data_IF_125909357464
#
_entry.id   IF_125909357464
#
_cell.length_a   1.000
_cell.length_b   1.000
_cell.length_c   1.000
_cell.angle_alpha   90.00
_cell.angle_beta   90.00
_cell.angle_gamma   90.00
#
_symmetry.space_group_name_H-M   'P 1'
#
loop_
_entity.id
_entity.type
_entity.pdbx_description
1 polymer ?
#
# COMPACT_ATOMS: atom_id res chain seq x y z
N UNK A 1 -17.72 11.58 35.44
CA UNK A 1 -16.32 10.49 34.94
C UNK A 1 -16.44 10.54 33.96
N UNK A 2 -16.57 11.01 32.71
CA UNK A 2 -16.88 10.71 31.65
C UNK A 2 -15.00 9.76 31.12
N UNK A 3 -14.96 8.65 30.33
CA UNK A 3 -14.52 7.92 30.15
C UNK A 3 -13.23 8.28 28.84
N UNK A 4 -12.42 9.25 29.17
CA UNK A 4 -11.40 9.34 27.99
C UNK A 4 -11.82 8.08 26.80
N UNK A 5 -12.24 8.78 25.34
CA UNK A 5 -12.84 8.36 24.24
C UNK A 5 -11.29 7.69 23.96
N UNK A 6 -10.35 7.32 24.44
CA UNK A 6 -8.87 6.48 23.47
C UNK A 6 -9.36 5.80 22.20
N UNK A 7 -9.42 6.05 21.23
CA UNK A 7 -9.19 5.17 19.66
C UNK A 7 -8.58 4.21 19.84
N UNK A 8 -8.87 2.52 19.67
CA UNK A 8 -8.06 1.54 19.62
C UNK A 8 -6.94 2.06 18.25
N UNK A 9 -7.55 2.50 17.05
CA UNK A 9 -6.82 2.58 15.84
C UNK A 9 -5.38 3.04 15.78
N UNK A 10 -4.89 3.61 16.05
CA UNK A 10 -3.13 3.62 16.91
C UNK A 10 -3.04 2.15 17.14
N UNK A 11 -3.15 1.84 18.27
CA UNK A 11 -2.34 0.46 18.47
C UNK A 11 -2.17 -0.52 17.12
N UNK A 12 -4.18 -0.56 16.64
CA UNK A 12 -4.19 -1.62 15.68
C UNK A 12 -3.25 -1.41 14.68
N UNK A 13 -2.85 0.14 14.08
CA UNK A 13 -1.88 0.58 13.51
C UNK A 13 -0.43 -0.10 13.64
N UNK A 14 -0.20 0.52 14.65
CA UNK A 14 1.27 -0.29 15.27
C UNK A 14 1.43 -1.45 15.43
N UNK A 15 0.19 -2.39 15.24
CA UNK A 15 0.35 -3.89 15.12
C UNK A 15 0.37 -3.93 13.57
N UNK A 16 -0.12 -3.85 12.96
CA UNK A 16 -0.06 -4.13 11.31
C UNK A 16 1.27 -3.54 10.98
N UNK A 17 1.90 -2.36 11.74
CA UNK A 17 3.06 -2.09 11.34
C UNK A 17 4.36 -2.95 11.27
N UNK A 18 4.35 -3.31 12.93
CA UNK A 18 4.78 -4.49 13.43
C UNK A 18 5.02 -6.16 12.54
N UNK A 19 3.87 -6.20 12.29
CA UNK A 19 3.24 -7.12 11.59
C UNK A 19 4.06 -7.22 10.17
N UNK A 20 3.90 -6.29 9.55
CA UNK A 20 4.98 -5.60 8.55
C UNK A 20 6.53 -5.39 8.31
N UNK A 21 7.08 -5.08 9.29
CA UNK A 21 7.99 -5.34 9.96
C UNK A 21 8.75 -6.53 9.95
N UNK A 22 8.07 -7.23 10.67
CA UNK A 22 8.24 -9.00 10.90
C UNK A 22 7.72 -9.82 9.72
N UNK A 23 7.88 -9.49 8.38
CA UNK A 23 7.02 -9.98 7.32
C UNK A 23 8.28 -10.99 6.98
N UNK A 24 8.62 -12.13 7.08
CA UNK A 24 9.86 -12.61 6.70
C UNK A 24 10.37 -12.26 4.86
N UNK A 25 11.66 -12.13 4.58
CA UNK A 25 11.90 -11.90 3.51
C UNK A 25 11.71 -13.11 2.02
N UNK A 26 10.46 -14.52 2.84
CA UNK A 26 10.10 -15.46 1.67
C UNK A 26 8.62 -15.18 2.12
N UNK A 27 7.67 -14.67 1.35
CA UNK A 27 6.12 -14.49 1.90
C UNK A 27 5.66 -14.89 0.94
N UNK A 28 4.65 -15.95 1.67
CA UNK A 28 3.03 -16.56 0.66
C UNK A 28 2.51 -15.34 -0.15
N UNK A 29 1.62 -15.70 -1.13
CA UNK A 29 0.91 -14.52 -1.86
C UNK A 29 -0.56 -14.35 -1.34
N UNK A 30 -0.76 -15.48 -0.32
CA UNK A 30 -2.26 -15.46 0.13
C UNK A 30 -1.95 -14.46 1.62
N UNK A 31 -0.60 -15.00 2.40
CA UNK A 31 -0.31 -13.79 3.53
C UNK A 31 -0.01 -12.33 2.98
N UNK A 32 0.50 -11.94 1.57
CA UNK A 32 0.34 -10.58 1.16
C UNK A 32 -1.17 -10.52 0.79
N UNK A 33 -1.62 -10.91 0.13
CA UNK A 33 -3.15 -10.30 -0.19
C UNK A 33 -3.83 -10.27 1.48
N UNK A 34 -3.83 -10.79 2.57
CA UNK A 34 -3.96 -10.90 4.00
C UNK A 34 -3.63 -9.45 4.47
N UNK A 35 -2.35 -9.19 4.47
CA UNK A 35 -1.74 -8.08 4.95
C UNK A 35 -2.33 -6.45 4.58
N UNK A 36 -2.36 -6.63 3.00
CA UNK A 36 -2.76 -5.88 2.36
C UNK A 36 -4.06 -5.40 2.68
N UNK A 37 -5.06 -6.42 2.75
CA UNK A 37 -6.74 -5.94 2.90
C UNK A 37 -6.70 -5.44 4.14
N UNK A 38 -5.39 -6.03 5.35
CA UNK A 38 -5.79 -5.49 7.02
C UNK A 38 -5.13 -3.94 6.78
N UNK A 39 -4.09 -3.87 6.11
CA UNK A 39 -3.62 -2.23 5.29
C UNK A 39 -4.87 -1.39 5.43
N UNK A 40 -5.72 -1.65 4.27
CA UNK A 40 -6.54 -0.70 3.39
C UNK A 40 -7.75 -0.85 4.50
N UNK A 41 -8.06 -2.19 5.40
CA UNK A 41 -9.09 -2.01 6.50
C UNK A 41 -8.65 -0.84 7.57
N UNK A 42 -7.62 -0.95 7.89
CA UNK A 42 -7.06 0.05 9.14
C UNK A 42 -6.98 1.56 9.10
N UNK A 43 -6.68 1.44 7.19
CA UNK A 43 -6.97 2.54 6.89
C UNK A 43 -8.06 3.31 6.69
N UNK A 44 -9.07 2.80 6.01
CA UNK A 44 -10.44 2.69 6.43
C UNK A 44 -11.10 3.19 7.95
N UNK A 45 -10.61 2.67 8.18
CA UNK A 45 -11.26 2.52 9.84
C UNK A 45 -10.85 3.93 10.59
N UNK A 46 -9.39 3.96 10.20
CA UNK A 46 -8.56 5.32 10.92
C UNK A 46 -9.35 6.81 10.15
N UNK A 47 -9.67 6.91 9.02
CA UNK A 47 -10.11 7.74 7.88
C UNK A 47 -11.61 8.34 8.87
N UNK A 48 -12.29 7.03 9.31
CA UNK A 48 -13.79 7.31 9.48
C UNK A 48 -13.59 7.45 11.15
N UNK A 49 -12.70 7.70 11.79
CA UNK A 49 -12.88 7.78 12.98
C UNK A 49 -12.92 9.07 13.18
N UNK A 50 -13.82 9.46 13.90
CA UNK A 50 -13.88 11.15 14.33
C UNK A 50 -12.50 11.39 15.48
N UNK A 51 -12.39 10.52 16.14
CA UNK A 51 -11.20 10.93 17.77
C UNK A 51 -9.90 11.02 16.42
N UNK A 52 -9.31 10.01 15.47
CA UNK A 52 -8.29 10.21 14.64
C UNK A 52 -8.76 11.24 13.76
N UNK A 53 -9.60 11.95 13.42
CA UNK A 53 -9.40 13.26 12.75
C UNK A 53 -9.53 14.39 13.69
N UNK A 54 -9.71 14.16 14.92
CA UNK A 54 -9.67 15.53 16.05
C UNK A 54 -8.41 15.89 16.14
N UNK A 55 -7.85 14.09 17.04
CA UNK A 55 -6.07 14.74 17.07
C UNK A 55 -5.41 14.81 15.95
N UNK A 56 -5.16 16.25 15.89
CA UNK A 56 -3.92 17.12 15.35
C UNK A 56 -2.98 16.40 15.19
N UNK A 57 -2.28 16.75 13.57
CA UNK A 57 -1.36 15.98 13.15
C UNK A 57 0.01 15.44 13.76
N UNK A 58 0.37 16.23 15.40
CA UNK A 58 1.47 15.69 15.88
C UNK A 58 1.68 14.49 16.56
N UNK A 59 0.87 13.79 16.79
CA UNK A 59 0.74 12.49 17.36
C UNK A 59 -0.19 11.62 16.53
N UNK A 60 -0.86 11.80 15.33
CA UNK A 60 -1.75 10.69 14.61
C UNK A 60 -1.24 9.61 14.19
N UNK A 61 -1.71 8.52 14.14
CA UNK A 61 -1.04 7.58 13.64
C UNK A 61 -1.76 7.45 12.16
N UNK A 62 -2.22 8.68 11.60
CA UNK A 62 -2.92 8.57 10.56
C UNK A 62 -1.65 8.26 9.47
N UNK A 63 0.18 9.24 9.84
CA UNK A 63 1.50 9.40 9.49
C UNK A 63 1.61 7.81 8.80
N UNK A 64 1.29 6.70 10.16
CA UNK A 64 1.37 5.34 9.44
C UNK A 64 0.93 4.96 7.64
N UNK A 65 -0.32 5.70 7.54
CA UNK A 65 -1.12 4.61 6.40
C UNK A 65 0.04 4.96 4.73
N UNK A 66 0.65 6.41 4.55
CA UNK A 66 2.18 6.12 3.38
C UNK A 66 2.39 5.34 3.54
N UNK A 67 3.43 4.81 4.80
CA UNK A 67 4.49 4.05 5.03
C UNK A 67 3.90 2.57 4.71
N UNK A 68 2.85 2.28 5.26
CA UNK A 68 1.87 0.72 5.01
C UNK A 68 1.79 0.75 3.63
N UNK A 69 1.42 1.77 2.95
CA UNK A 69 0.86 1.56 1.61
C UNK A 69 1.83 1.08 0.51
N UNK A 70 3.39 2.38 0.86
CA UNK A 70 4.29 2.36 0.51
C UNK A 70 4.88 0.44 0.54
N UNK A 71 4.88 0.08 1.66
CA UNK A 71 5.34 -1.11 1.91
C UNK A 71 4.63 -2.69 0.97
N UNK A 72 3.11 -2.02 1.04
CA UNK A 72 2.35 -3.19 0.08
C UNK A 72 3.21 -3.04 -1.42
N UNK A 73 3.33 -1.75 -2.03
CA UNK A 73 3.87 -1.52 -3.36
C UNK A 73 4.85 -2.89 -3.47
N UNK A 74 6.24 -2.63 -2.24
CA UNK A 74 7.13 -3.47 -2.32
C UNK A 74 6.63 -5.16 -2.46
N UNK A 75 5.38 -5.25 -1.93
CA UNK A 75 4.84 -6.69 -2.12
C UNK A 75 4.74 -7.18 -3.17
N UNK A 76 3.48 -6.26 -3.78
CA UNK A 76 3.13 -6.42 -4.72
C UNK A 76 3.86 -6.73 -6.39
N UNK A 77 5.47 -6.01 -5.91
CA UNK A 77 6.92 -6.22 -7.17
C UNK A 77 7.07 -7.13 -6.62
N UNK A 78 6.80 -8.12 -5.58
CA UNK A 78 7.71 -9.30 -5.29
C UNK A 78 6.77 -10.59 -6.18
N UNK A 79 4.85 -10.31 -5.70
CA UNK A 79 4.22 -10.90 -6.72
C UNK A 79 4.45 -10.67 -8.16
N UNK A 80 4.46 -9.90 -8.74
CA UNK A 80 4.46 -9.90 -9.97
C UNK A 80 6.38 -10.42 -10.70
N UNK A 81 6.88 -10.80 -9.80
CA UNK A 81 8.06 -10.89 -10.43
C UNK A 81 7.92 -12.96 -10.12
N UNK A 82 7.37 -13.43 -9.17
CA UNK A 82 6.59 -14.65 -8.89
C UNK A 82 6.08 -15.06 -9.64
N UNK A 83 5.03 -14.35 -10.57
CA UNK A 83 3.91 -14.98 -11.72
C UNK A 83 3.98 -14.04 -13.08
N UNK A 84 5.46 -14.28 -13.00
CA UNK A 84 6.39 -13.61 -14.58
C UNK A 84 4.89 -12.44 -15.22
N UNK A 85 4.56 -11.65 -14.38
CA UNK A 85 3.81 -10.31 -14.71
C UNK A 85 4.37 -9.26 -15.43
N UNK A 86 5.20 -9.37 -16.81
CA UNK A 86 5.33 -7.92 -17.42
C UNK A 86 5.23 -6.71 -16.94
N UNK A 87 6.29 -5.80 -16.58
CA UNK A 87 5.78 -4.30 -16.65
C UNK A 87 6.56 -4.29 -17.85
N UNK A 88 5.78 -3.06 -18.06
CA UNK A 88 6.52 -2.28 -19.70
C UNK A 88 7.71 -1.51 -19.41
N UNK A 89 8.05 -1.05 -18.09
CA UNK A 89 9.24 -0.50 -17.93
C UNK A 89 10.27 -1.61 -17.31
N UNK A 90 11.15 -2.27 -18.00
CA UNK A 90 12.17 -3.03 -17.93
C UNK A 90 13.56 -2.32 -17.18
N UNK A 91 13.12 -2.29 -15.97
CA UNK A 91 14.12 -2.23 -14.58
C UNK A 91 14.19 -3.74 -14.24
N UNK A 92 14.05 -4.66 -14.64
CA UNK A 92 13.88 -6.37 -14.90
C UNK A 92 13.79 -6.55 -16.24
N UNK A 93 15.00 -6.38 -17.12
CA UNK A 93 15.37 -7.19 -18.18
C UNK A 93 16.13 -8.68 -17.57
N UNK A 94 15.30 -9.86 -18.09
CA UNK A 94 16.08 -10.98 -17.34
C UNK A 94 17.14 -10.76 -18.06
N UNK A 95 17.89 -10.19 -18.76
CA UNK A 95 19.21 -10.13 -19.69
C UNK A 95 19.84 -9.17 -19.48
N UNK A 96 19.33 -7.95 -18.42
CA UNK A 96 20.24 -7.07 -18.68
C UNK A 96 20.79 -6.84 -16.81
N UNK A 97 21.49 -7.90 -16.79
CA UNK A 97 22.65 -7.48 -15.35
C UNK A 97 22.03 -8.26 -13.82
N UNK A 98 21.84 -9.27 -13.67
CA UNK A 98 21.75 -10.39 -12.75
C UNK A 98 23.02 -10.20 -11.30
N UNK A 99 23.58 -9.23 -11.66
CA UNK A 99 24.33 -9.03 -10.75
C UNK A 99 24.34 -7.47 -9.89
N UNK A 100 23.86 -6.30 -10.48
CA UNK A 100 23.71 -4.74 -9.97
C UNK A 100 22.33 -4.79 -9.76
N UNK A 101 21.41 -5.56 -9.87
CA UNK A 101 19.96 -5.19 -9.45
C UNK A 101 20.35 -5.28 -7.71
N UNK A 102 19.69 -4.61 -6.98
CA UNK A 102 19.38 -4.82 -5.33
C UNK A 102 18.42 -5.52 -5.33
N UNK A 103 18.84 -6.81 -4.36
CA UNK A 103 18.07 -7.93 -4.18
C UNK A 103 16.33 -7.68 -3.93
N UNK A 104 15.29 -7.79 -4.79
CA UNK A 104 14.09 -7.80 -4.09
C UNK A 104 14.02 -8.00 -2.86
N UNK A 105 13.41 -6.69 -1.94
CA UNK A 105 13.31 -6.91 -0.73
C UNK A 105 12.38 -7.93 -0.12
N UNK A 106 11.29 -8.86 -0.86
CA UNK A 106 10.81 -9.75 -0.90
C UNK A 106 10.74 -10.50 -1.66
N UNK A 107 10.66 -12.29 -1.48
CA UNK A 107 10.03 -13.27 -2.52
C UNK A 107 8.99 -13.89 -2.24
N UNK A 108 8.71 -13.66 -3.10
CA UNK A 108 6.91 -14.35 -2.58
C UNK A 108 7.04 -15.74 -3.56
N UNK A 109 6.78 -16.73 -2.94
CA UNK A 109 6.33 -18.18 -3.14
C UNK A 109 4.90 -17.98 -3.64
N UNK A 110 4.94 -18.36 -5.17
CA UNK A 110 3.62 -18.89 -5.88
C UNK A 110 2.69 -19.96 -4.95
N UNK A 111 1.30 -19.24 -5.04
CA UNK A 111 0.43 -20.28 -4.48
C UNK A 111 -0.05 -21.04 -5.25
N UNK A 112 -0.49 -21.98 -5.15
CA UNK A 112 -1.16 -23.02 -6.33
C UNK A 112 -3.21 -22.48 -5.80
N UNK A 113 -3.20 -21.61 -7.46
CA UNK A 113 -4.35 -20.73 -7.75
C UNK A 113 -5.52 -22.09 -8.17
N UNK A 114 -6.51 -22.06 -7.39
CA UNK A 114 -8.40 -22.48 -8.12
C UNK A 114 -9.12 -22.00 -7.83
N UNK A 115 -9.86 -22.50 -8.94
CA UNK A 115 -11.37 -21.80 -8.74
C UNK A 115 -12.52 -22.61 -8.98
N UNK A 116 -12.88 -23.01 -7.61
CA UNK A 116 -13.46 -24.39 -6.90
C UNK A 116 -12.68 -25.18 -6.85
N UNK A 117 -13.34 -26.22 -7.59
CA UNK A 117 -12.49 -27.47 -7.78
C UNK A 117 -11.38 -27.70 -9.13
N UNK A 118 -11.30 -26.18 -9.87
CA UNK A 118 -10.93 -25.94 -11.16
C UNK A 118 -9.01 -25.71 -10.47
N UNK A 119 -8.48 -26.54 -10.96
CA UNK A 119 -6.60 -25.61 -11.12
C UNK A 119 -6.77 -24.57 -12.19
N UNK A 120 -6.30 -23.68 -12.08
CA UNK A 120 -6.01 -22.74 -13.17
C UNK A 120 -4.40 -22.67 -13.67
N UNK A 121 -4.56 -22.61 -15.24
CA UNK A 121 -3.75 -22.98 -15.78
C UNK A 121 -2.38 -21.73 -15.57
N UNK A 122 -1.13 -21.20 -16.47
CA UNK A 122 -0.51 -20.59 -16.52
C UNK A 122 -1.26 -19.05 -16.55
N UNK A 123 -1.66 -18.87 -17.22
CA UNK A 123 -2.27 -17.70 -18.09
C UNK A 123 -3.49 -17.11 -17.36
N UNK A 124 -4.21 -18.13 -16.79
CA UNK A 124 -5.04 -18.03 -16.12
C UNK A 124 -4.78 -17.17 -14.65
N UNK A 125 -4.03 -18.01 -14.09
CA UNK A 125 -2.92 -17.82 -12.65
C UNK A 125 -2.70 -16.00 -13.01
N UNK A 126 -1.92 -16.05 -13.92
CA UNK A 126 -1.08 -14.76 -14.37
C UNK A 126 -1.98 -13.22 -14.65
N UNK A 127 -3.15 -13.71 -14.89
CA UNK A 127 -4.67 -12.86 -15.64
C UNK A 127 -5.43 -12.37 -13.78
N UNK A 128 -5.85 -13.44 -13.17
CA UNK A 128 -6.24 -13.36 -11.67
C UNK A 128 -5.08 -12.55 -10.40
N UNK A 129 -4.10 -13.13 -10.95
CA UNK A 129 -3.00 -12.30 -10.18
C UNK A 129 -3.10 -10.90 -10.63
N UNK A 130 -3.11 -10.69 -11.75
CA UNK A 130 -2.97 -9.51 -12.07
C UNK A 130 -4.08 -8.63 -12.08
N UNK A 131 -5.65 -9.05 -12.00
CA UNK A 131 -6.37 -8.62 -11.38
C UNK A 131 -6.49 -8.48 -9.72
N UNK A 132 -5.98 -9.09 -9.20
CA UNK A 132 -5.42 -9.14 -7.54
C UNK A 132 -5.13 -7.64 -7.31
N UNK A 133 -3.94 -7.67 -8.69
CA UNK A 133 -2.64 -6.54 -7.44
C UNK A 133 -3.84 -4.71 -7.90
N UNK A 134 -4.18 -5.22 -9.49
CA UNK A 134 -5.18 -4.02 -9.85
C UNK A 134 -5.73 -3.62 -8.67
N UNK A 135 -6.94 -4.74 -8.23
CA UNK A 135 -7.98 -4.21 -7.68
C UNK A 135 -7.30 -3.77 -6.22
N UNK A 136 -6.01 -4.23 -5.32
CA UNK A 136 -5.68 -4.33 -4.26
C UNK A 136 -4.58 -2.81 -4.84
N UNK A 137 -4.73 -1.98 -5.39
CA UNK A 137 -3.80 -0.94 -6.06
C UNK A 137 -4.82 0.48 -5.95
N UNK A 138 -5.33 -0.09 -6.56
CA UNK A 138 -6.99 0.95 -6.78
C UNK A 138 -7.36 1.58 -5.50
N UNK A 139 -7.71 0.24 -4.70
CA UNK A 139 -8.34 0.51 -3.51
C UNK A 139 -7.29 1.44 -2.41
N UNK A 140 -5.74 0.71 -2.41
CA UNK A 140 -5.00 1.47 -1.83
C UNK A 140 -4.71 3.14 -2.37
N UNK A 141 -4.83 3.03 -3.43
CA UNK A 141 -4.79 4.95 -4.15
C UNK A 141 -6.13 5.75 -3.40
N UNK A 142 -6.86 5.01 -3.62
CA UNK A 142 -8.60 5.52 -3.21
C UNK A 142 -8.63 6.24 -1.89
N UNK A 143 -7.61 5.63 -0.54
CA UNK A 143 -7.21 5.52 0.67
C UNK A 143 -6.33 6.43 0.38
N UNK A 144 -5.36 6.82 -0.46
CA UNK A 144 -4.12 8.12 -0.32
C UNK A 144 -4.91 9.21 -1.04
N UNK A 145 -5.72 8.80 -1.87
CA UNK A 145 -6.80 10.11 -1.78
C UNK A 145 -7.58 11.02 -1.04
N UNK A 146 -8.35 9.80 -0.15
CA UNK A 146 -8.93 10.47 0.80
C UNK A 146 -8.27 11.06 1.84
N UNK A 147 -6.88 10.39 1.86
CA UNK A 147 -6.64 11.00 2.90
C UNK A 147 -5.79 12.71 2.55
N UNK A 148 -4.96 12.60 1.17
CA UNK A 148 -4.92 14.06 0.77
C UNK A 148 -6.11 14.86 1.10
N UNK A 149 -6.90 14.83 0.51
CA UNK A 149 -8.51 15.52 0.73
C UNK A 149 -8.34 15.37 1.90
N UNK A 150 -8.68 15.18 3.31
CA UNK A 150 -8.24 15.42 4.76
C UNK A 150 -7.64 16.66 4.92
N UNK A 151 -6.08 16.58 4.51
CA UNK A 151 -4.84 17.04 4.47
C UNK A 151 -5.36 18.55 4.24
N UNK A 152 -5.54 18.44 2.83
CA UNK A 152 -6.34 19.69 2.45
C UNK A 152 -7.10 20.91 3.03
N UNK A 153 -8.12 19.91 3.46
CA UNK A 153 -9.19 20.80 4.30
C UNK A 153 -8.33 21.34 5.51
N UNK A 154 -7.44 20.47 6.60
CA UNK A 154 -7.11 20.73 7.87
C UNK A 154 -5.96 22.05 7.20
N UNK A 155 -5.08 22.29 6.05
CA UNK A 155 -4.34 22.67 5.80
C UNK A 155 -4.97 24.63 5.65
N UNK A 156 -6.40 24.08 4.93
CA UNK A 156 -7.13 25.15 4.55
C UNK A 156 -7.61 26.14 5.78
N UNK A 157 -8.35 25.07 6.88
CA UNK A 157 -8.78 25.63 8.21
C UNK A 157 -7.98 26.00 8.95
N UNK A 158 -6.84 26.17 9.39
CA UNK A 158 -5.83 26.44 10.44
C UNK A 158 -5.04 27.58 9.82
N UNK A 159 -5.58 28.97 10.18
CA UNK A 159 -4.65 29.55 10.10
C UNK A 159 -3.85 30.17 11.56
N UNK A 160 -3.74 29.10 12.27
CA UNK A 160 -2.62 29.25 13.18
C UNK A 160 -1.57 27.48 13.81
N UNK A 161 -1.30 27.04 12.25
CA UNK A 161 -0.09 25.82 12.36
C UNK A 161 1.11 26.78 12.80
N UNK A 162 1.81 26.13 13.92
CA UNK A 162 2.84 26.75 14.63
C UNK A 162 3.85 25.92 12.97
N UNK A 163 5.17 26.96 12.73
CA UNK A 163 6.06 27.01 12.16
C UNK A 163 6.81 25.50 11.86
N UNK A 164 6.82 24.82 12.71
CA UNK A 164 6.72 23.20 12.84
C UNK A 164 6.29 22.56 12.12
N UNK A 165 4.80 22.64 12.53
CA UNK A 165 3.75 21.72 12.16
C UNK A 165 3.53 22.11 10.70
N UNK A 166 3.66 23.51 10.30
CA UNK A 166 3.68 23.66 8.63
C UNK A 166 4.62 22.59 7.78
N UNK A 167 5.94 23.17 8.43
CA UNK A 167 7.19 21.78 7.76
C UNK A 167 6.74 20.28 7.48
N UNK A 168 6.41 19.89 8.57
CA UNK A 168 5.88 18.20 9.20
C UNK A 168 4.53 17.97 8.16
N UNK A 169 3.68 18.77 8.42
CA UNK A 169 2.68 18.43 7.07
C UNK A 169 2.94 18.49 5.29
N UNK A 170 3.36 19.27 5.29
CA UNK A 170 4.31 19.47 3.42
C UNK A 170 5.30 18.35 3.19
N UNK A 171 5.77 17.91 4.36
CA UNK A 171 7.04 16.46 3.88
C UNK A 171 5.92 15.63 3.95
N UNK A 172 4.58 15.69 4.65
CA UNK A 172 3.91 14.66 4.77
C UNK A 172 3.12 14.56 3.36
N UNK A 173 2.25 15.59 2.84
CA UNK A 173 1.56 15.82 1.57
C UNK A 173 2.44 15.28 0.73
N UNK A 174 3.92 15.43 0.50
CA UNK A 174 4.95 15.17 -0.52
C UNK A 174 5.06 13.63 -0.30
N UNK A 175 5.18 13.11 0.70
CA UNK A 175 4.80 11.61 1.30
C UNK A 175 4.06 10.68 0.42
N UNK A 176 2.73 11.77 0.65
CA UNK A 176 1.64 11.35 0.10
C UNK A 176 1.46 11.07 -1.64
N UNK A 177 1.90 12.52 -1.88
CA UNK A 177 2.18 12.06 -3.33
C UNK A 177 2.89 11.47 -4.02
N UNK A 178 4.43 10.92 -3.90
CA UNK A 178 5.33 10.50 -3.92
C UNK A 178 4.79 8.71 -3.99
N UNK A 179 4.08 8.54 -2.87
CA UNK A 179 3.49 7.26 -2.87
C UNK A 179 2.27 7.12 -4.03
N UNK A 180 1.32 8.15 -3.85
CA UNK A 180 0.17 7.86 -5.15
C UNK A 180 1.13 7.52 -6.40
N UNK A 181 1.64 8.80 -7.05
CA UNK A 181 2.80 8.49 -7.97
C UNK A 181 2.88 7.22 -8.22
N UNK A 182 3.69 6.49 -7.43
CA UNK A 182 4.63 5.16 -7.07
C UNK A 182 3.39 4.16 -7.73
N UNK A 183 2.15 4.19 -7.27
CA UNK A 183 1.07 3.23 -7.32
C UNK A 183 0.55 3.07 -8.85
N UNK A 184 0.44 4.62 -9.48
CA UNK A 184 -0.24 4.85 -10.82
C UNK A 184 1.04 4.12 -11.73
N UNK A 185 2.73 4.61 -11.68
CA UNK A 185 3.31 3.96 -11.95
C UNK A 185 3.03 2.88 -12.49
N UNK A 186 3.21 1.86 -11.30
CA UNK A 186 3.00 0.71 -11.24
C UNK A 186 1.92 0.05 -11.86
N UNK A 187 0.67 0.58 -11.76
CA UNK A 187 -0.80 -0.07 -12.14
C UNK A 187 -0.45 0.41 -14.28
N UNK A 188 0.00 1.42 -14.23
CA UNK A 188 0.66 1.69 -15.89
C UNK A 188 1.08 0.31 -16.47
N UNK A 189 2.41 -0.09 -15.76
CA UNK A 189 3.16 -1.20 -15.79
C UNK A 189 2.49 -2.38 -16.08
N UNK A 190 1.68 -2.70 -15.43
CA UNK A 190 1.05 -3.80 -14.64
C UNK A 190 -0.44 -4.44 -15.76
N UNK A 191 -0.66 -3.09 -16.75
CA UNK A 191 -2.09 -2.95 -17.33
C UNK A 191 -2.20 -4.22 -18.33
N UNK A 192 -3.15 -4.83 -18.93
CA UNK A 192 -3.29 -5.60 -20.15
C UNK A 192 -2.99 -4.17 -21.15
N UNK A 193 -2.74 -5.09 -22.41
CA UNK A 193 -2.57 -4.33 -23.39
C UNK A 193 -3.92 -5.37 -24.02
N UNK A 194 -4.63 -4.01 -24.34
CA UNK A 194 -5.67 -4.71 -25.06
C UNK A 194 -5.07 -4.75 -25.98
N UNK A 195 -5.08 -5.95 -27.12
CA UNK A 195 -5.02 -6.34 -28.72
C UNK A 195 -5.99 -5.71 -29.10
N UNK A 196 -5.69 -4.08 -29.50
CA UNK A 196 -6.37 -4.08 -30.94
C UNK A 196 -6.63 -4.67 -32.10
#
# INVERSE_FOLDING_TARGET
MEAESSCSCSIDALQILTDVRNVDTVVEFETILDLVQRVYRQGQAMLSCKDCRKLTLQSSSFLSIPALTDHCLSLFEAVCSAYSITRKNCLFDANILAFEQPLPQFICIRSKVQLGETDLDEAETGMLVRTLLCRNSMRLLSLLETLQAILQTLSTDNTQVHRAGAATLRAYESSIQSTMHRFMAFLDQIKVEQRT
#
